data_IF_403748606225
#
_entry.id   IF_403748606225
#
_cell.length_a   1.000
_cell.length_b   1.000
_cell.length_c   1.000
_cell.angle_alpha   90.00
_cell.angle_beta   90.00
_cell.angle_gamma   90.00
#
_symmetry.space_group_name_H-M   'P 1'
#
loop_
_entity.id
_entity.type
_entity.pdbx_description
1 polymer ?
#
# COMPACT_ATOMS: atom_id res chain seq x y z
N UNK A 1 2.52 -9.19 -21.43
CA UNK A 1 2.34 -9.75 -20.49
C UNK A 1 1.63 -8.99 -19.51
N UNK A 2 0.56 -9.31 -18.83
CA UNK A 2 -0.43 -8.71 -17.92
C UNK A 2 0.43 -8.20 -16.46
N UNK A 3 -0.06 -6.76 -16.41
CA UNK A 3 0.91 -6.57 -15.26
C UNK A 3 -0.08 -7.34 -13.65
N UNK A 4 0.92 -7.34 -13.11
CA UNK A 4 -0.06 -7.85 -11.63
C UNK A 4 0.36 -6.81 -10.45
N UNK A 5 -0.54 -7.10 -9.78
CA UNK A 5 -1.08 -5.88 -8.02
C UNK A 5 -1.14 -6.78 -7.27
N UNK A 6 -0.51 -6.44 -5.77
CA UNK A 6 -0.59 -7.31 -4.87
C UNK A 6 -1.37 -5.83 -4.28
N UNK A 7 -2.48 -6.14 -3.53
CA UNK A 7 -2.95 -5.18 -2.77
C UNK A 7 -2.91 -5.70 -1.11
N UNK A 8 -2.19 -5.14 -0.13
CA UNK A 8 -2.13 -5.89 1.04
C UNK A 8 -3.23 -4.69 2.01
N UNK A 9 -4.20 -5.37 2.60
CA UNK A 9 -5.38 -4.16 3.45
C UNK A 9 -5.45 -4.60 5.00
N UNK A 10 -4.91 -3.73 5.72
CA UNK A 10 -5.00 -3.61 6.99
C UNK A 10 -5.79 -2.53 7.96
N UNK A 11 -7.03 -3.20 7.74
CA UNK A 11 -7.79 -1.91 8.69
C UNK A 11 -9.34 -2.69 8.71
N UNK A 12 -10.23 -1.24 8.58
CA UNK A 12 -11.76 -1.46 8.26
C UNK A 12 -12.44 -1.67 6.99
N UNK A 13 -13.31 -1.97 7.20
CA UNK A 13 -14.05 -2.21 5.61
C UNK A 13 -14.59 -1.05 4.48
N UNK A 14 -13.57 0.15 5.70
CA UNK A 14 -13.61 1.22 4.08
C UNK A 14 -12.31 1.01 3.73
N UNK A 15 -11.07 -0.04 4.02
CA UNK A 15 -9.78 -0.12 3.38
C UNK A 15 -9.78 -1.12 2.80
N UNK A 16 -10.92 -1.96 3.02
CA UNK A 16 -11.40 -2.91 1.92
C UNK A 16 -11.93 -2.72 0.37
N UNK A 17 -12.95 -1.69 1.04
CA UNK A 17 -13.60 -1.13 -0.26
C UNK A 17 -12.84 0.27 -1.21
N UNK A 18 -11.91 0.80 -0.59
CA UNK A 18 -10.75 1.69 -0.78
C UNK A 18 -9.73 0.97 -2.20
N UNK A 19 -9.58 -0.46 -1.33
CA UNK A 19 -8.50 -1.39 -1.82
C UNK A 19 -9.34 -1.82 -3.17
N UNK A 20 -10.40 -2.69 -2.80
CA UNK A 20 -11.18 -2.52 -4.43
C UNK A 20 -11.36 -1.93 -5.40
N UNK A 21 -11.42 -0.96 -4.88
CA UNK A 21 -11.97 0.65 -5.84
C UNK A 21 -10.12 1.11 -6.69
N UNK A 22 -9.67 0.84 -6.03
CA UNK A 22 -7.76 0.72 -6.24
C UNK A 22 -7.94 -0.10 -7.43
N UNK A 23 -7.71 -1.44 -7.43
CA UNK A 23 -7.70 -2.56 -8.08
C UNK A 23 -8.63 -2.37 -9.49
N UNK A 24 -9.80 -2.02 -9.33
CA UNK A 24 -10.66 -1.78 -10.41
C UNK A 24 -9.92 -0.85 -11.55
N UNK A 25 -9.81 0.34 -10.58
CA UNK A 25 -9.38 1.35 -11.21
C UNK A 25 -7.87 1.13 -12.34
N UNK A 26 -6.66 0.63 -11.61
CA UNK A 26 -5.74 0.27 -12.12
C UNK A 26 -6.00 -0.83 -13.24
N UNK A 27 -6.89 -1.76 -12.76
CA UNK A 27 -7.31 -2.66 -14.35
C UNK A 27 -7.52 -2.10 -15.24
N UNK A 28 -8.96 -0.68 -15.21
CA UNK A 28 -9.49 -0.44 -16.37
C UNK A 28 -8.61 0.28 -17.10
N UNK A 29 -7.34 0.92 -16.33
CA UNK A 29 -6.74 2.15 -17.00
C UNK A 29 -5.32 1.02 -17.43
N UNK A 30 -4.95 0.61 -16.66
CA UNK A 30 -3.25 -0.05 -17.20
C UNK A 30 -3.34 -1.37 -17.36
N UNK A 31 -4.48 -2.16 -17.05
CA UNK A 31 -4.81 -3.67 -17.03
C UNK A 31 -4.07 -4.61 -16.07
N UNK A 32 -3.86 -3.75 -15.06
CA UNK A 32 -3.46 -4.74 -13.48
C UNK A 32 -4.27 -5.82 -13.04
N UNK A 33 -3.62 -7.08 -12.98
CA UNK A 33 -4.85 -7.99 -12.32
C UNK A 33 -3.93 -8.17 -10.77
N UNK A 34 -4.65 -8.71 -10.39
CA UNK A 34 -5.07 -8.93 -9.12
C UNK A 34 -4.00 -10.14 -8.90
N UNK A 35 -2.92 -10.54 -7.85
CA UNK A 35 -2.40 -11.30 -7.41
C UNK A 35 -2.29 -11.75 -6.02
N UNK A 36 -2.62 -12.85 -5.11
CA UNK A 36 -2.52 -13.27 -3.88
C UNK A 36 -0.69 -13.39 -3.59
N UNK A 37 -0.19 -13.17 -4.58
CA UNK A 37 1.60 -13.82 -4.44
C UNK A 37 2.25 -12.37 -4.72
N UNK A 38 3.03 -12.00 -3.38
CA UNK A 38 3.88 -10.43 -3.40
C UNK A 38 4.64 -10.69 -4.54
N UNK A 39 5.59 -12.13 -4.59
CA UNK A 39 6.87 -12.00 -5.42
C UNK A 39 6.47 -11.78 -6.53
N UNK A 40 5.09 -12.16 -7.21
CA UNK A 40 4.85 -12.05 -8.75
C UNK A 40 4.76 -10.82 -9.31
N UNK A 41 4.05 -9.50 -8.31
CA UNK A 41 3.40 -8.32 -8.55
C UNK A 41 4.52 -7.71 -9.18
N UNK A 42 3.85 -6.41 -10.23
CA UNK A 42 5.19 -5.42 -10.59
C UNK A 42 4.45 -4.16 -9.84
N UNK A 43 3.44 -4.40 -8.92
CA UNK A 43 2.64 -3.16 -8.14
C UNK A 43 2.85 -3.88 -6.70
N UNK A 44 2.93 -3.63 -5.66
CA UNK A 44 2.64 -3.62 -4.07
C UNK A 44 2.34 -2.39 -3.34
N UNK A 45 0.79 -2.72 -3.18
CA UNK A 45 -0.08 -1.80 -2.32
C UNK A 45 -0.21 -1.96 -1.12
N UNK A 46 0.05 -1.22 -0.14
CA UNK A 46 -0.06 -1.64 1.76
C UNK A 46 -1.17 -0.60 1.77
N UNK A 47 -2.79 -0.73 2.03
CA UNK A 47 -4.06 0.14 2.28
C UNK A 47 -4.02 -0.04 3.77
N UNK A 48 -3.60 1.20 4.81
CA UNK A 48 -3.67 0.55 6.02
C UNK A 48 -4.60 1.57 7.01
N UNK A 49 -4.91 1.30 8.03
CA UNK A 49 -5.85 2.90 8.92
C UNK A 49 -5.01 2.87 10.56
N UNK A 50 -4.80 3.63 10.84
CA UNK A 50 -4.45 3.66 11.68
C UNK A 50 -4.60 4.11 13.57
N UNK A 51 -5.98 3.48 13.41
CA UNK A 51 -7.02 3.34 14.79
C UNK A 51 -6.52 1.89 15.86
N UNK A 52 -5.53 1.53 14.77
CA UNK A 52 -5.22 0.09 15.48
C UNK A 52 -3.61 0.06 16.17
N UNK A 53 -3.52 -0.72 17.54
CA UNK A 53 -2.18 -0.34 18.18
C UNK A 53 -1.28 -1.16 16.84
N UNK A 54 -0.37 -0.53 17.48
CA UNK A 54 0.93 -1.08 16.56
C UNK A 54 0.93 -0.71 15.09
N UNK A 55 -0.30 -0.13 14.33
CA UNK A 55 -0.52 -0.26 13.08
C UNK A 55 1.15 0.53 12.38
N UNK A 56 1.72 1.63 12.65
CA UNK A 56 3.08 1.54 12.68
C UNK A 56 4.11 0.99 12.62
N UNK A 57 4.79 -0.15 13.53
CA UNK A 57 5.25 -1.12 13.96
C UNK A 57 4.76 -2.08 12.08
N UNK A 58 4.16 -2.61 12.17
CA UNK A 58 3.53 -3.41 11.45
C UNK A 58 3.87 -2.78 9.77
N UNK A 59 3.44 -1.84 9.83
CA UNK A 59 3.87 -0.76 8.39
C UNK A 59 5.27 -1.38 7.95
N UNK A 60 6.71 -0.79 8.97
CA UNK A 60 7.59 -0.66 8.63
C UNK A 60 8.10 -2.53 8.74
N UNK A 61 7.25 -3.39 9.42
CA UNK A 61 7.86 -4.58 9.23
C UNK A 61 7.43 -5.62 7.93
N UNK A 62 6.35 -4.77 6.96
CA UNK A 62 5.72 -5.10 5.99
C UNK A 62 6.69 -4.60 4.89
N UNK A 63 7.14 -3.75 4.71
CA UNK A 63 7.81 -2.54 4.33
C UNK A 63 9.60 -3.35 4.03
N UNK A 64 10.38 -4.14 5.48
CA UNK A 64 10.93 -4.33 5.27
C UNK A 64 10.51 -5.95 4.48
N UNK A 65 9.97 -6.31 4.52
CA UNK A 65 9.63 -7.77 3.68
C UNK A 65 9.91 -7.49 2.34
N UNK A 66 9.15 -6.00 1.86
CA UNK A 66 9.00 -5.75 0.56
C UNK A 66 10.56 -5.52 -0.06
N UNK A 67 11.14 -4.95 0.48
CA UNK A 67 12.65 -4.20 0.56
C UNK A 67 13.25 -5.06 -0.81
N UNK A 68 13.06 -6.31 0.16
CA UNK A 68 13.84 -7.53 -0.05
C UNK A 68 13.55 -7.77 -1.66
N UNK A 69 12.06 -7.83 -1.87
CA UNK A 69 11.44 -8.35 -3.26
C UNK A 69 11.81 -7.06 -4.03
N UNK A 70 12.13 -6.15 -3.75
CA UNK A 70 12.77 -4.51 -4.59
C UNK A 70 14.37 -4.89 -4.85
N UNK A 71 14.89 -5.31 -4.36
CA UNK A 71 16.55 -5.53 -3.73
C UNK A 71 16.73 -6.73 -5.23
N UNK A 72 15.79 -7.71 -5.36
CA UNK A 72 15.10 -8.87 -6.42
C UNK A 72 14.87 -7.84 -8.08
N UNK A 73 14.13 -7.49 -8.02
CA UNK A 73 13.46 -6.85 -9.40
C UNK A 73 13.54 -5.14 -9.04
N UNK A 74 14.50 -4.29 -9.42
CA UNK A 74 14.30 -2.89 -9.10
C UNK A 74 13.27 -2.23 -9.69
N UNK A 75 12.76 -2.78 -10.39
CA UNK A 75 11.24 -2.20 -11.22
C UNK A 75 10.10 -2.44 -10.34
N UNK A 76 9.79 -2.94 -9.56
CA UNK A 76 8.56 -3.39 -8.49
C UNK A 76 8.47 -1.71 -7.54
N UNK A 77 7.28 -1.52 -8.16
CA UNK A 77 6.96 -0.47 -7.33
C UNK A 77 6.06 -0.93 -5.92
N UNK A 78 6.79 -0.05 -4.96
CA UNK A 78 5.73 0.21 -3.47
C UNK A 78 4.97 1.26 -3.19
N UNK A 79 4.27 1.22 -3.09
CA UNK A 79 2.82 2.00 -2.55
C UNK A 79 2.40 2.03 -1.17
N UNK A 80 2.07 2.79 -0.37
CA UNK A 80 1.54 3.12 0.81
C UNK A 80 0.31 3.69 0.85
N UNK A 81 -0.86 3.15 1.69
CA UNK A 81 -2.01 3.78 1.08
C UNK A 81 -2.75 3.74 2.31
N UNK A 82 -3.86 4.93 2.69
CA UNK A 82 -4.79 5.01 3.58
C UNK A 82 -4.31 5.92 5.18
N UNK A 83 -4.78 5.71 6.30
CA UNK A 83 -4.59 6.50 7.31
C UNK A 83 -3.26 6.73 8.05
N UNK A 84 -2.60 5.44 7.83
CA UNK A 84 -1.02 5.59 8.19
C UNK A 84 -0.10 6.37 7.14
N UNK A 85 -0.23 6.73 6.16
CA UNK A 85 0.41 6.64 5.43
C UNK A 85 0.16 8.45 4.80
N UNK A 86 -1.16 8.89 5.44
CA UNK A 86 -1.56 10.76 5.97
C UNK A 86 -0.67 10.83 7.15
N UNK A 87 -0.79 9.91 8.20
CA UNK A 87 -0.27 10.80 9.51
C UNK A 87 1.09 10.43 9.43
N UNK A 88 2.02 9.26 8.79
CA UNK A 88 3.60 9.13 9.07
C UNK A 88 3.90 9.07 7.48
N UNK A 89 3.45 9.83 6.64
CA UNK A 89 4.04 9.76 5.55
C UNK A 89 5.50 10.39 5.61
N UNK A 90 5.78 11.37 6.16
CA UNK A 90 7.24 11.77 6.35
C UNK A 90 8.49 10.63 7.04
N UNK A 91 7.63 10.13 7.81
CA UNK A 91 8.72 9.09 8.45
C UNK A 91 8.36 8.22 7.46
N UNK A 92 7.78 7.40 7.01
CA UNK A 92 7.84 6.66 5.62
C UNK A 92 9.06 6.97 4.69
N UNK A 93 8.78 8.40 4.12
CA UNK A 93 10.00 8.64 3.07
C UNK A 93 11.29 8.74 4.05
N UNK A 94 11.26 9.06 5.66
CA UNK A 94 12.72 9.00 6.10
C UNK A 94 13.41 7.57 5.94
N UNK A 95 12.69 6.96 6.36
CA UNK A 95 12.95 5.52 7.04
C UNK A 95 12.71 4.19 5.80
N UNK A 96 12.08 4.38 4.76
CA UNK A 96 11.86 3.58 3.75
C UNK A 96 11.79 4.11 2.58
N UNK A 97 12.85 4.64 2.19
CA UNK A 97 13.23 5.64 0.74
C UNK A 97 13.03 4.48 -0.54
N UNK A 98 12.69 3.51 -0.46
CA UNK A 98 12.55 2.09 -1.24
C UNK A 98 11.41 2.03 -1.74
N UNK A 99 10.37 3.36 -0.92
CA UNK A 99 8.63 3.69 -1.15
C UNK A 99 8.42 4.28 -1.92
N UNK A 100 7.93 3.88 -3.34
CA UNK A 100 7.63 4.90 -4.56
C UNK A 100 6.86 6.13 -4.04
N UNK A 101 5.62 5.70 -3.39
CA UNK A 101 4.38 5.77 -3.66
C UNK A 101 3.93 6.15 -2.67
N UNK A 102 3.05 7.25 -1.73
CA UNK A 102 2.66 7.44 -0.72
C UNK A 102 0.59 8.34 -1.08
N UNK A 103 0.06 7.58 -0.87
CA UNK A 103 -1.18 7.72 -1.18
C UNK A 103 -2.02 8.00 0.68
N UNK A 104 -1.73 9.40 0.95
CA UNK A 104 -3.08 9.55 2.27
C UNK A 104 -4.52 9.13 1.98
N UNK A 105 -5.06 9.23 2.66
CA UNK A 105 -6.77 9.21 2.56
C UNK A 105 -7.23 10.71 2.18
N UNK A 106 -7.54 10.73 0.84
CA UNK A 106 -8.80 11.97 0.76
C UNK A 106 -9.53 12.35 2.16
N UNK A 107 -9.20 13.43 2.72
CA UNK A 107 -9.80 13.98 4.11
C UNK A 107 -11.33 13.47 4.24
N UNK A 108 -11.25 12.28 5.35
CA UNK A 108 -12.59 11.62 5.54
C UNK A 108 -12.40 12.51 6.94
N UNK A 109 -13.66 13.29 7.02
CA UNK A 109 -14.09 13.86 8.27
C UNK A 109 -14.39 13.40 9.31
N UNK A 110 -14.44 11.82 9.20
CA UNK A 110 -14.65 10.79 10.14
C UNK A 110 -13.90 10.64 11.13
N UNK A 111 -12.43 10.78 10.58
CA UNK A 111 -11.39 10.53 11.75
C UNK A 111 -10.77 11.58 12.66
N UNK A 112 -11.62 12.68 13.03
CA UNK A 112 -11.88 13.89 13.51
C UNK A 112 -12.27 13.72 14.71
N UNK A 113 -12.94 13.05 15.36
CA UNK A 113 -13.65 12.06 16.83
C UNK A 113 -13.04 11.75 17.93
#
# INVERSE_FOLDING_TARGET
MTKKLHIKTWGCQMNEYDSSKMADLLDATHGYQLTDVAEEADVLLLNTCSIREKAQEKVFHQLGRWKLLKEKNPDLIIGVGGCVASQEGEHIRQRAHYVDIILGRKRCTVCRR
#
